data_IF_181052945837
#
_entry.id   IF_181052945837
#
_cell.length_a   1.000
_cell.length_b   1.000
_cell.length_c   1.000
_cell.angle_alpha   90.00
_cell.angle_beta   90.00
_cell.angle_gamma   90.00
#
_symmetry.space_group_name_H-M   'P 1'
#
loop_
_entity.id
_entity.type
_entity.pdbx_description
1 polymer ?
#
# COMPACT_ATOMS: atom_id res chain seq x y z
N UNK A 1 18.31 -14.50 26.78
CA UNK A 1 18.55 -14.55 25.51
C UNK A 1 17.60 -15.56 24.63
N UNK A 2 16.66 -14.80 23.61
CA UNK A 2 15.92 -15.51 22.62
C UNK A 2 16.41 -16.19 21.56
N UNK A 3 17.49 -17.20 21.19
CA UNK A 3 17.89 -17.83 20.13
C UNK A 3 17.14 -18.81 19.35
N UNK A 4 16.61 -17.84 18.43
CA UNK A 4 15.76 -18.20 17.07
C UNK A 4 16.73 -19.52 16.13
N UNK A 5 16.88 -20.82 16.60
CA UNK A 5 17.64 -21.45 16.16
C UNK A 5 16.78 -21.77 14.81
N UNK A 6 17.40 -21.42 13.24
CA UNK A 6 16.74 -22.34 12.03
C UNK A 6 17.85 -23.48 12.50
N UNK A 7 16.84 -24.68 12.01
CA UNK A 7 17.66 -25.96 12.09
C UNK A 7 17.57 -26.71 11.18
N UNK A 8 19.03 -26.32 11.06
CA UNK A 8 20.14 -26.91 9.83
C UNK A 8 20.13 -28.43 10.01
N UNK A 9 19.28 -29.04 9.34
CA UNK A 9 19.69 -30.41 8.59
C UNK A 9 20.65 -30.20 7.09
N UNK A 10 21.84 -30.54 7.43
CA UNK A 10 22.48 -30.73 6.47
C UNK A 10 22.19 -31.68 5.59
N UNK A 11 22.63 -31.78 3.97
CA UNK A 11 21.59 -32.28 2.94
C UNK A 11 22.14 -31.33 1.55
N UNK A 12 23.09 -31.66 0.92
CA UNK A 12 23.89 -30.94 0.07
C UNK A 12 23.06 -30.53 -1.23
N UNK A 13 21.81 -29.57 -1.20
CA UNK A 13 20.82 -28.84 -2.02
C UNK A 13 21.06 -27.62 -1.95
N UNK A 14 21.18 -27.26 -2.91
CA UNK A 14 20.87 -25.20 -2.92
C UNK A 14 19.49 -24.69 -1.81
N UNK A 15 20.01 -24.25 -0.63
CA UNK A 15 18.89 -24.14 0.97
C UNK A 15 17.65 -23.67 -0.25
N UNK A 16 16.54 -24.62 -0.30
CA UNK A 16 15.67 -24.35 -0.88
C UNK A 16 14.64 -22.93 0.22
N UNK A 17 14.73 -22.24 -0.73
CA UNK A 17 14.54 -20.38 -0.08
C UNK A 17 13.17 -21.03 0.70
N UNK A 18 13.35 -20.34 2.23
CA UNK A 18 12.22 -21.02 2.96
C UNK A 18 11.47 -19.18 3.39
N UNK A 19 9.97 -19.40 3.45
CA UNK A 19 9.60 -17.71 3.93
C UNK A 19 9.69 -17.79 4.91
N UNK A 20 10.31 -16.65 5.10
CA UNK A 20 10.43 -15.35 6.14
C UNK A 20 9.07 -15.15 6.90
N UNK A 21 8.94 -15.89 8.85
CA UNK A 21 8.23 -15.78 8.72
C UNK A 21 7.31 -14.17 9.67
N UNK A 22 6.26 -13.54 9.52
CA UNK A 22 6.25 -12.80 9.51
C UNK A 22 5.80 -12.36 11.48
N UNK A 23 6.80 -11.40 11.55
CA UNK A 23 7.22 -10.37 12.85
C UNK A 23 6.36 -9.53 13.65
N UNK A 24 5.95 -9.56 14.85
CA UNK A 24 5.49 -8.83 15.50
C UNK A 24 5.87 -7.72 15.72
N UNK A 25 5.80 -6.53 15.31
CA UNK A 25 6.86 -5.24 15.46
C UNK A 25 6.76 -4.81 16.89
N UNK A 26 5.39 -4.33 17.15
CA UNK A 26 5.23 -3.95 18.66
C UNK A 26 5.65 -4.13 19.60
N UNK A 27 5.29 -5.49 20.12
CA UNK A 27 6.32 -6.11 21.22
C UNK A 27 8.11 -5.95 21.19
N UNK A 28 8.58 -5.54 20.00
CA UNK A 28 10.15 -5.46 19.89
C UNK A 28 10.97 -4.32 19.41
N UNK A 29 11.79 -4.10 20.24
CA UNK A 29 12.57 -3.09 20.74
C UNK A 29 13.47 -2.42 19.20
N UNK A 30 13.75 -1.60 18.98
CA UNK A 30 14.76 -1.07 17.73
C UNK A 30 15.36 -1.52 17.55
N UNK A 31 16.19 -2.26 18.77
CA UNK A 31 17.63 -3.01 18.35
C UNK A 31 17.43 -4.32 17.99
N UNK A 32 16.17 -4.69 18.23
CA UNK A 32 15.86 -6.37 17.13
C UNK A 32 15.69 -5.76 15.79
N UNK A 33 14.73 -4.95 15.44
CA UNK A 33 14.80 -4.77 14.27
C UNK A 33 16.04 -3.96 13.39
N UNK A 34 16.81 -3.41 13.91
CA UNK A 34 18.55 -3.15 13.21
C UNK A 34 18.81 -4.77 13.32
N UNK A 35 19.26 -5.74 14.38
CA UNK A 35 19.74 -7.18 14.42
C UNK A 35 18.62 -8.00 12.76
N UNK A 36 17.53 -7.86 13.02
CA UNK A 36 16.87 -8.53 11.91
C UNK A 36 17.07 -8.05 10.37
N UNK A 37 17.31 -6.61 10.40
CA UNK A 37 17.64 -5.86 8.56
C UNK A 37 19.34 -6.60 8.59
N UNK A 38 20.41 -6.66 9.56
CA UNK A 38 21.66 -7.16 9.71
C UNK A 38 21.85 -8.45 8.95
N UNK A 39 20.57 -9.18 9.57
CA UNK A 39 20.68 -10.87 8.80
C UNK A 39 20.67 -11.03 7.51
N UNK A 40 20.03 -9.88 6.62
CA UNK A 40 19.82 -9.67 5.84
C UNK A 40 20.89 -8.64 4.61
N UNK A 41 21.89 -8.04 5.54
CA UNK A 41 22.88 -6.99 4.85
C UNK A 41 22.11 -5.46 4.16
N UNK A 42 20.86 -5.49 4.91
CA UNK A 42 19.88 -4.10 4.63
C UNK A 42 20.22 -3.32 5.63
N UNK A 43 20.11 -1.81 4.63
CA UNK A 43 20.62 -0.43 5.71
C UNK A 43 19.36 -0.29 6.91
N UNK A 44 20.42 0.15 8.00
CA UNK A 44 19.80 -0.26 9.40
C UNK A 44 19.50 1.38 9.90
N UNK A 45 19.58 2.39 8.93
CA UNK A 45 19.80 4.37 9.34
C UNK A 45 17.69 4.38 9.06
N UNK A 46 17.51 5.41 9.82
CA UNK A 46 16.25 5.70 10.31
C UNK A 46 15.55 5.77 11.30
N UNK A 47 14.40 6.31 11.34
CA UNK A 47 13.54 5.48 12.77
C UNK A 47 12.92 4.52 13.12
N UNK A 48 12.47 4.02 14.30
CA UNK A 48 11.46 3.01 14.29
C UNK A 48 10.79 2.64 13.84
N UNK A 49 9.77 3.19 12.81
CA UNK A 49 8.74 2.99 11.43
C UNK A 49 9.65 2.98 10.23
N UNK A 50 10.56 3.32 9.78
CA UNK A 50 11.61 3.62 8.58
C UNK A 50 12.21 2.01 8.90
N UNK A 51 12.54 1.35 9.90
CA UNK A 51 13.44 -0.35 10.33
C UNK A 51 11.88 -0.90 10.33
N UNK A 52 11.23 -0.83 11.05
CA UNK A 52 9.70 -1.54 10.23
C UNK A 52 9.32 -1.60 8.76
N UNK A 53 9.03 -0.83 8.48
CA UNK A 53 8.78 -0.67 6.90
C UNK A 53 9.23 -1.15 6.24
N UNK A 54 11.17 -1.20 5.97
CA UNK A 54 12.23 -1.64 5.66
C UNK A 54 12.18 -3.25 5.79
N UNK A 55 12.13 -3.51 6.52
CA UNK A 55 12.13 -5.11 7.16
C UNK A 55 10.88 -5.86 7.00
N UNK A 56 8.94 -5.15 6.45
CA UNK A 56 8.41 -5.27 6.86
C UNK A 56 8.33 -5.72 5.27
N UNK A 57 8.53 -4.77 4.08
CA UNK A 57 8.58 -4.67 2.73
C UNK A 57 9.34 -6.22 2.12
N UNK A 58 10.88 -6.21 2.92
CA UNK A 58 11.73 -7.07 2.94
C UNK A 58 10.82 -8.39 2.74
N UNK A 59 10.59 -8.43 3.77
CA UNK A 59 9.87 -10.23 4.14
C UNK A 59 8.75 -10.26 2.94
N UNK A 60 7.83 -9.41 2.61
CA UNK A 60 6.74 -9.60 1.12
C UNK A 60 7.25 -9.79 0.18
N UNK A 61 8.96 -8.89 -0.14
CA UNK A 61 9.38 -8.82 -1.12
C UNK A 61 10.07 -10.53 -1.59
N UNK A 62 10.69 -10.91 -0.62
CA UNK A 62 11.46 -12.37 -0.08
C UNK A 62 10.46 -13.24 -0.46
N UNK A 63 9.56 -12.98 0.32
CA UNK A 63 8.81 -14.67 -0.02
C UNK A 63 7.92 -14.55 -1.18
N UNK A 64 7.52 -13.46 -2.06
CA UNK A 64 6.88 -13.61 -3.60
C UNK A 64 8.02 -13.52 -4.07
N UNK A 65 9.32 -13.71 -3.50
CA UNK A 65 10.17 -14.30 -4.52
C UNK A 65 10.69 -16.31 -4.41
N UNK A 66 10.14 -16.43 -2.92
CA UNK A 66 10.23 -17.43 -2.75
C UNK A 66 8.75 -18.40 -3.31
N UNK A 67 7.93 -17.95 -3.61
CA UNK A 67 7.00 -17.87 -4.32
C UNK A 67 6.83 -18.45 -6.15
N UNK A 68 8.23 -17.81 -6.16
CA UNK A 68 8.43 -17.82 -8.00
C UNK A 68 8.96 -18.98 -8.16
N UNK A 69 8.00 -19.55 -9.43
CA UNK A 69 9.21 -20.96 -10.19
C UNK A 69 10.49 -20.46 -10.43
N UNK A 70 11.67 -21.52 -9.94
CA UNK A 70 12.76 -21.32 -9.49
C UNK A 70 13.84 -20.57 -10.99
N UNK A 71 12.77 -20.84 -12.32
CA UNK A 71 13.46 -20.15 -13.75
C UNK A 71 13.20 -18.54 -13.19
N UNK A 72 12.14 -18.41 -12.45
CA UNK A 72 12.20 -17.03 -12.53
C UNK A 72 12.31 -16.22 -11.26
N UNK A 73 13.15 -16.90 -10.45
CA UNK A 73 13.42 -16.26 -8.77
C UNK A 73 14.53 -15.52 -8.78
N UNK A 74 14.20 -14.06 -8.40
CA UNK A 74 15.27 -13.15 -8.74
C UNK A 74 16.53 -13.09 -7.69
N UNK A 75 17.77 -12.70 -7.76
CA UNK A 75 18.66 -12.60 -6.44
C UNK A 75 18.94 -12.07 -5.90
N UNK A 76 19.87 -12.15 -4.61
CA UNK A 76 19.27 -11.17 -3.66
C UNK A 76 19.52 -9.74 -3.86
N UNK A 77 20.40 -9.36 -4.59
CA UNK A 77 21.07 -8.13 -5.03
C UNK A 77 19.92 -7.55 -5.90
N UNK A 78 19.01 -8.44 -6.44
CA UNK A 78 17.96 -7.44 -7.30
C UNK A 78 16.65 -6.99 -6.50
N UNK A 79 16.37 -7.99 -5.35
CA UNK A 79 15.42 -7.80 -4.50
C UNK A 79 15.85 -6.47 -3.54
N UNK A 80 17.13 -6.28 -3.28
CA UNK A 80 17.95 -5.30 -2.55
C UNK A 80 17.56 -4.36 -3.26
N UNK A 81 17.94 -3.87 -4.74
CA UNK A 81 17.35 -2.88 -5.66
C UNK A 81 16.19 -2.55 -5.61
N UNK A 82 15.58 -3.75 -5.75
CA UNK A 82 13.69 -3.21 -5.70
C UNK A 82 12.51 -2.92 -4.68
N UNK A 83 13.70 -3.04 -3.55
CA UNK A 83 13.72 -2.61 -2.94
C UNK A 83 13.69 -1.25 -1.72
N UNK A 84 15.26 -1.08 -2.81
CA UNK A 84 16.00 0.65 -2.33
C UNK A 84 14.80 1.38 -3.41
N UNK A 85 14.15 1.05 -4.44
CA UNK A 85 13.13 1.35 -5.43
C UNK A 85 11.77 1.46 -5.20
N UNK A 86 11.88 1.02 -4.21
CA UNK A 86 9.99 0.95 -3.48
C UNK A 86 10.07 2.05 -2.20
N UNK A 87 11.07 1.72 -1.22
CA UNK A 87 11.55 2.77 -0.37
C UNK A 87 11.67 4.54 -1.41
N UNK A 88 12.12 4.59 -2.31
CA UNK A 88 11.89 5.51 -2.99
C UNK A 88 10.64 6.34 -3.54
N UNK A 89 9.79 5.54 -4.17
CA UNK A 89 8.46 5.57 -5.00
C UNK A 89 7.47 5.73 -3.23
N UNK A 90 7.64 5.45 -2.55
CA UNK A 90 6.82 5.74 -0.87
C UNK A 90 7.08 7.09 -0.80
N UNK A 91 8.56 7.28 -0.81
CA UNK A 91 8.85 9.00 -0.26
C UNK A 91 8.27 10.13 -1.51
N UNK A 92 8.01 9.96 -3.09
CA UNK A 92 7.77 10.44 -3.71
C UNK A 92 6.11 10.44 -3.46
N UNK A 93 5.18 9.45 -3.10
CA UNK A 93 3.83 9.55 -3.16
C UNK A 93 3.37 10.17 -1.48
N UNK A 94 4.33 10.48 -0.73
CA UNK A 94 3.77 11.36 0.36
C UNK A 94 3.31 12.58 0.09
N UNK A 95 2.46 12.92 0.71
CA UNK A 95 1.52 14.24 0.26
C UNK A 95 2.55 15.46 0.40
N UNK A 96 3.28 15.98 -0.52
CA UNK A 96 3.91 17.51 0.02
C UNK A 96 2.93 18.29 0.57
N UNK A 97 3.07 18.99 1.67
CA UNK A 97 2.43 19.38 2.84
C UNK A 97 3.02 21.09 2.61
N UNK A 98 2.05 22.06 1.89
CA UNK A 98 2.11 23.47 1.80
C UNK A 98 2.18 23.83 3.03
N UNK A 99 3.32 24.65 3.13
CA UNK A 99 3.61 25.18 4.15
C UNK A 99 3.11 26.30 4.52
N UNK A 100 2.49 27.48 3.79
CA UNK A 100 1.77 27.84 3.85
C UNK A 100 0.33 29.03 2.47
N UNK A 101 -0.96 27.79 3.12
CA UNK A 101 -1.58 27.57 2.14
C UNK A 101 -2.62 28.86 1.54
N UNK A 102 -1.65 29.85 2.43
CA UNK A 102 -2.74 31.53 1.65
C UNK A 102 -2.06 32.19 0.95
N UNK A 103 -0.10 32.06 0.70
CA UNK A 103 0.53 32.25 -0.51
C UNK A 103 0.66 31.29 -1.42
N UNK A 104 0.54 30.46 -0.91
CA UNK A 104 0.15 28.90 -2.52
C UNK A 104 -1.45 29.55 -2.80
N UNK A 105 -1.98 29.65 -2.19
CA UNK A 105 -3.52 29.85 -2.94
C UNK A 105 -3.24 31.58 -4.11
N UNK A 106 -2.52 32.41 -3.13
CA UNK A 106 -2.56 33.77 -3.67
C UNK A 106 -1.60 33.52 -4.90
N UNK A 107 -0.52 32.72 -5.23
CA UNK A 107 0.48 32.58 -6.48
C UNK A 107 -0.42 31.57 -7.49
N UNK A 108 -0.54 30.52 -7.06
CA UNK A 108 -1.78 29.35 -7.94
C UNK A 108 -2.85 30.25 -8.54
N UNK A 109 -3.66 31.08 -8.05
CA UNK A 109 -5.17 31.59 -8.15
C UNK A 109 -5.11 31.35 -9.83
N UNK A 110 -4.30 31.70 -11.11
CA UNK A 110 -4.61 31.37 -12.03
C UNK A 110 -4.83 29.97 -12.47
N UNK A 111 -3.95 28.89 -12.04
CA UNK A 111 -4.42 27.55 -12.49
C UNK A 111 -5.63 27.16 -11.45
N UNK A 112 -6.03 27.58 -10.39
CA UNK A 112 -6.87 27.20 -9.84
C UNK A 112 -8.44 27.98 -10.32
N UNK A 113 -8.46 28.76 -11.05
CA UNK A 113 -9.64 29.47 -12.23
C UNK A 113 -9.60 28.99 -13.34
N UNK A 114 -8.81 27.94 -13.82
CA UNK A 114 -8.88 27.31 -15.30
C UNK A 114 -9.27 25.86 -14.97
N UNK A 115 -8.95 24.91 -13.70
CA UNK A 115 -9.52 24.34 -12.95
C UNK A 115 -10.99 24.42 -12.45
N UNK A 116 -11.07 25.69 -12.31
CA UNK A 116 -13.03 25.82 -11.89
C UNK A 116 -13.37 25.94 -13.10
N UNK A 117 -12.74 26.62 -14.05
CA UNK A 117 -13.89 26.62 -15.36
C UNK A 117 -13.80 25.33 -15.65
N UNK A 118 -12.78 24.01 -15.84
CA UNK A 118 -12.84 23.13 -16.52
C UNK A 118 -14.06 22.56 -15.57
N UNK A 119 -13.46 22.46 -14.62
CA UNK A 119 -14.57 21.62 -13.55
C UNK A 119 -16.34 21.83 -13.36
N UNK A 120 -16.54 22.86 -13.74
CA UNK A 120 -18.06 23.82 -14.25
C UNK A 120 -18.35 22.97 -15.04
N UNK A 121 -19.77 22.07 -14.39
CA UNK A 121 -20.54 21.42 -15.82
C UNK A 121 -21.05 22.55 -16.41
N UNK A 122 -20.57 21.73 -17.98
CA UNK A 122 -20.91 22.71 -19.26
C UNK A 122 -22.45 22.91 -19.34
N UNK A 123 -23.07 23.81 -18.94
CA UNK A 123 -24.24 24.36 -19.10
C UNK A 123 -24.53 23.94 -20.69
N UNK A 124 -25.60 23.37 -21.20
CA UNK A 124 -25.39 23.46 -22.52
C UNK A 124 -26.40 24.55 -22.75
N UNK A 125 -25.86 25.15 -23.33
CA UNK A 125 -26.25 26.44 -23.70
C UNK A 125 -26.40 26.17 -25.20
N UNK A 126 -27.40 26.37 -25.52
CA UNK A 126 -28.35 26.24 -27.15
C UNK A 126 -27.19 26.51 -28.58
N UNK A 127 -26.63 25.90 -29.23
CA UNK A 127 -25.83 26.17 -30.15
C UNK A 127 -26.65 25.79 -31.42
N UNK A 128 -27.39 26.87 -31.72
CA UNK A 128 -28.18 26.62 -32.93
C UNK A 128 -27.62 26.97 -34.13
N UNK A 129 -27.32 25.43 -35.11
CA UNK A 129 -26.79 25.24 -36.52
C UNK A 129 -24.80 25.27 -36.06
N UNK A 130 -24.34 24.72 -37.00
CA UNK A 130 -24.75 22.84 -37.56
C UNK A 130 -23.20 22.81 -38.11
N UNK A 131 -23.16 20.94 -37.67
CA UNK A 131 -22.84 19.82 -38.38
C UNK A 131 -21.08 19.70 -38.20
N UNK A 132 -20.35 18.87 -38.22
CA UNK A 132 -20.42 17.26 -38.41
C UNK A 132 -19.04 16.61 -38.58
N UNK A 133 -18.96 15.42 -38.24
CA UNK A 133 -19.27 14.57 -37.65
C UNK A 133 -18.29 14.16 -35.77
N UNK A 134 -17.98 13.01 -35.60
CA UNK A 134 -18.27 11.95 -35.95
C UNK A 134 -17.91 10.89 -34.27
N UNK A 135 -18.94 10.19 -33.67
CA UNK A 135 -19.37 9.21 -33.68
C UNK A 135 -18.27 8.14 -33.22
N UNK A 136 -19.38 7.35 -31.81
CA UNK A 136 -18.71 6.07 -31.15
C UNK A 136 -19.90 6.31 -29.52
N UNK A 137 -20.40 5.43 -29.52
CA UNK A 137 -21.83 5.49 -28.35
C UNK A 137 -21.03 5.31 -26.93
N UNK A 138 -21.52 5.97 -25.97
CA UNK A 138 -21.80 4.89 -24.84
C UNK A 138 -22.95 4.08 -24.62
N UNK A 139 -22.64 2.78 -24.35
CA UNK A 139 -23.85 2.14 -23.45
C UNK A 139 -22.68 1.04 -22.83
N UNK A 140 -23.29 0.79 -21.47
CA UNK A 140 -24.58 0.84 -20.93
C UNK A 140 -24.30 0.82 -18.48
N UNK A 141 -25.73 1.63 -19.10
CA UNK A 141 -25.67 2.44 -17.64
C UNK A 141 -26.84 1.16 -16.83
N UNK A 142 -26.11 0.75 -15.36
CA UNK A 142 -26.97 -0.17 -14.79
C UNK A 142 -26.88 0.36 -13.11
N UNK A 143 -27.97 1.14 -12.63
CA UNK A 143 -28.32 1.60 -11.27
C UNK A 143 -28.38 0.55 -10.22
N UNK A 144 -27.20 -0.36 -9.99
CA UNK A 144 -27.47 -0.61 -8.42
C UNK A 144 -27.90 0.35 -7.45
N UNK A 145 -29.47 -0.16 -6.68
CA UNK A 145 -30.06 0.57 -5.62
C UNK A 145 -29.43 0.22 -4.73
N UNK A 146 -29.47 0.74 -3.34
CA UNK A 146 -29.17 0.60 -2.13
C UNK A 146 -30.58 -0.06 -1.54
N UNK A 147 -30.58 -1.70 -1.38
CA UNK A 147 -31.54 -1.55 -0.82
C UNK A 147 -31.25 -1.82 0.91
N UNK A 148 -31.91 -1.03 1.71
CA UNK A 148 -31.75 -0.99 2.57
C UNK A 148 -32.63 -2.60 3.61
N UNK A 149 -32.15 -3.02 3.92
CA UNK A 149 -32.24 -4.65 4.70
C UNK A 149 -32.12 -3.99 5.83
N UNK A 150 -33.27 -3.83 6.58
CA UNK A 150 -33.11 -3.55 7.95
C UNK A 150 -33.04 -5.09 8.58
N UNK A 151 -32.25 -5.77 8.98
CA UNK A 151 -32.62 -7.01 9.60
C UNK A 151 -32.15 -6.90 11.07
N UNK A 152 -33.71 -6.78 11.80
CA UNK A 152 -33.47 -6.04 13.09
C UNK A 152 -32.69 -7.78 13.75
N UNK A 153 -31.37 -7.55 14.26
CA UNK A 153 -31.23 -8.45 15.18
C UNK A 153 -31.47 -8.46 16.60
N UNK A 154 -32.86 -9.49 16.79
CA UNK A 154 -33.44 -9.69 18.01
C UNK A 154 -32.62 -9.39 19.16
N UNK A 155 -32.84 -8.71 20.18
CA UNK A 155 -32.14 -8.91 21.57
C UNK A 155 -32.90 -10.19 22.13
N UNK A 156 -32.72 -11.22 22.50
CA UNK A 156 -33.28 -11.92 23.16
C UNK A 156 -32.37 -12.27 24.59
N UNK A 157 -33.16 -11.75 25.30
CA UNK A 157 -32.92 -11.47 27.02
C UNK A 157 -32.97 -12.82 27.50
N UNK A 158 -31.97 -13.21 28.31
CA UNK A 158 -32.14 -14.25 29.33
C UNK A 158 -31.27 -13.73 30.45
N UNK A 159 -31.41 -13.35 31.44
CA UNK A 159 -32.54 -13.75 32.04
C UNK A 159 -31.88 -14.80 33.39
N UNK A 160 -31.90 -14.04 34.69
CA UNK A 160 -31.12 -15.03 35.78
C UNK A 160 -31.53 -16.26 35.91
N UNK A 161 -30.64 -17.13 36.32
CA UNK A 161 -31.15 -18.07 37.84
C UNK A 161 -29.80 -18.23 38.48
N UNK A 162 -30.05 -17.66 39.65
CA UNK A 162 -29.56 -17.76 40.58
C UNK A 162 -29.99 -19.08 41.15
N UNK A 163 -28.67 -19.99 41.81
CA UNK A 163 -28.98 -21.37 42.97
C UNK A 163 -27.39 -21.55 43.48
#
# INVERSE_FOLDING_TARGET
MLSRKYSTKEGEEEPEARHIPKVAYDIHPQKRMVELLNEWGLPTHGDRNALIRRHSRWVVLYNANVDRAPENRWTLDRLRTELRKAEEAEQKTRKEVVEDPIAYQKSNKAEFAKLTEAARPRKLANPVQAKSSSEGAPSTSEPVQPQADARACSIVSAKDHAS
#
